data_IF_429975144992
#
_entry.id   IF_429975144992
#
_cell.length_a   1.000
_cell.length_b   1.000
_cell.length_c   1.000
_cell.angle_alpha   90.00
_cell.angle_beta   90.00
_cell.angle_gamma   90.00
#
_symmetry.space_group_name_H-M   'P 1'
#
loop_
_entity.id
_entity.type
_entity.pdbx_description
1 polymer ?
#
# COMPACT_ATOMS: atom_id res chain seq x y z
N UNK A 1 8.40 -6.50 -3.87
CA UNK A 1 8.15 -7.64 -3.11
C UNK A 1 6.64 -7.89 -2.75
N UNK A 2 6.93 -9.33 -3.40
CA UNK A 2 4.86 -9.61 -2.48
C UNK A 2 4.90 -10.46 -1.14
N UNK A 3 3.96 -9.50 -0.33
CA UNK A 3 3.91 -9.73 0.95
C UNK A 3 2.70 -10.70 1.38
N UNK A 4 2.63 -12.13 1.73
CA UNK A 4 1.06 -12.36 2.70
C UNK A 4 0.45 -11.18 3.96
N UNK A 5 -1.03 -11.62 3.51
CA UNK A 5 -1.72 -10.13 4.10
C UNK A 5 -2.97 -11.77 5.40
N UNK A 6 -2.72 -12.45 4.35
CA UNK A 6 -3.65 -13.43 5.56
C UNK A 6 -3.22 -14.35 6.40
N UNK A 7 -3.45 -13.93 7.51
CA UNK A 7 -2.88 -14.42 8.96
C UNK A 7 -2.07 -13.44 9.62
N UNK A 8 -1.32 -12.56 8.67
CA UNK A 8 -0.51 -11.68 9.04
C UNK A 8 -1.49 -10.09 9.76
N UNK A 9 -1.20 -9.71 10.88
CA UNK A 9 -1.21 -8.46 11.92
C UNK A 9 -1.37 -6.91 10.62
N UNK A 10 0.58 -7.40 10.73
CA UNK A 10 1.18 -6.23 10.54
C UNK A 10 2.18 -6.48 9.22
N UNK A 11 2.39 -5.63 8.52
CA UNK A 11 4.23 -5.57 7.79
C UNK A 11 4.99 -5.97 8.29
N UNK A 12 5.34 -6.20 9.80
CA UNK A 12 6.88 -6.44 9.89
C UNK A 12 6.66 -8.24 10.20
N UNK A 13 5.26 -9.12 10.45
CA UNK A 13 4.89 -10.44 10.51
C UNK A 13 5.01 -10.79 9.01
N UNK A 14 5.07 -9.79 8.43
CA UNK A 14 5.09 -10.12 6.58
C UNK A 14 5.99 -10.41 6.09
N UNK A 15 7.15 -9.64 6.23
CA UNK A 15 8.54 -9.86 6.18
C UNK A 15 9.05 -10.64 7.32
N UNK A 16 8.95 -11.20 8.55
CA UNK A 16 9.31 -12.70 9.21
C UNK A 16 8.54 -13.42 8.51
N UNK A 17 7.45 -13.81 7.89
CA UNK A 17 6.87 -14.85 6.66
C UNK A 17 7.50 -14.99 5.59
N UNK A 18 8.15 -13.93 4.82
CA UNK A 18 8.89 -13.85 3.89
C UNK A 18 10.04 -14.66 3.70
N UNK A 19 10.73 -14.11 4.93
CA UNK A 19 12.17 -14.73 5.07
C UNK A 19 12.21 -16.30 6.11
N UNK A 20 10.99 -16.89 6.49
CA UNK A 20 10.89 -18.10 6.82
C UNK A 20 11.62 -19.24 6.13
N UNK A 21 12.27 -19.76 6.84
CA UNK A 21 12.90 -20.97 6.01
C UNK A 21 11.90 -22.45 5.99
N UNK A 22 11.70 -23.37 5.01
CA UNK A 22 11.21 -24.27 4.70
C UNK A 22 12.27 -25.43 5.04
N UNK A 23 12.28 -26.56 5.55
CA UNK A 23 12.55 -27.66 5.76
C UNK A 23 11.83 -28.79 4.08
N UNK A 24 12.80 -29.06 3.83
CA UNK A 24 12.40 -30.01 2.34
C UNK A 24 12.87 -31.35 2.62
N UNK A 25 12.27 -32.18 3.45
CA UNK A 25 12.04 -33.91 4.02
C UNK A 25 11.29 -34.38 3.10
N UNK A 26 11.12 -35.66 3.99
CA UNK A 26 10.67 -36.71 3.05
C UNK A 26 9.96 -36.86 1.44
N UNK A 27 9.48 -36.96 1.24
CA UNK A 27 8.99 -36.97 -0.23
C UNK A 27 9.17 -35.47 -0.74
N UNK A 28 9.56 -34.12 0.09
CA UNK A 28 9.73 -33.37 -0.78
C UNK A 28 11.65 -33.00 -0.76
N UNK A 29 12.27 -33.87 -0.26
CA UNK A 29 13.50 -33.74 -0.15
C UNK A 29 14.40 -32.97 -1.76
N UNK A 30 15.23 -32.40 -1.53
CA UNK A 30 15.88 -31.20 -2.66
C UNK A 30 17.06 -32.60 -3.32
N UNK A 31 16.99 -32.88 -4.66
CA UNK A 31 17.41 -33.19 -5.01
C UNK A 31 19.03 -33.00 -5.71
N UNK A 32 19.74 -32.86 -4.94
CA UNK A 32 21.41 -32.71 -5.31
C UNK A 32 21.94 -33.25 -6.21
N UNK A 33 23.07 -32.59 -7.11
CA UNK A 33 23.27 -33.31 -8.31
C UNK A 33 24.97 -33.86 -7.66
N UNK A 34 24.67 -35.02 -8.15
CA UNK A 34 26.00 -35.93 -7.65
C UNK A 34 26.06 -36.70 -6.18
N UNK A 35 24.58 -35.59 -5.40
CA UNK A 35 24.54 -36.51 -3.66
C UNK A 35 22.91 -37.39 -3.72
N UNK A 36 22.15 -36.94 -4.96
CA UNK A 36 21.05 -37.95 -5.01
C UNK A 36 19.55 -36.79 -3.69
N UNK A 37 18.36 -37.43 -3.38
CA UNK A 37 17.77 -36.81 -2.73
C UNK A 37 18.19 -36.37 -0.86
N UNK A 38 18.26 -35.34 -0.95
CA UNK A 38 18.76 -34.71 0.31
C UNK A 38 17.54 -33.78 1.36
N UNK A 39 17.93 -34.26 2.59
CA UNK A 39 17.38 -32.86 3.49
C UNK A 39 18.15 -31.75 2.83
N UNK A 40 17.00 -30.35 3.17
CA UNK A 40 17.74 -29.12 2.69
C UNK A 40 16.34 -28.20 3.50
N UNK A 41 17.50 -26.67 3.48
CA UNK A 41 16.64 -25.85 4.05
C UNK A 41 16.62 -24.90 2.89
N UNK A 42 15.24 -24.58 2.57
CA UNK A 42 15.13 -23.75 1.26
C UNK A 42 14.33 -22.38 2.50
N UNK A 43 14.98 -21.04 1.53
CA UNK A 43 14.35 -19.65 2.13
C UNK A 43 14.69 -18.61 1.54
N UNK A 44 14.00 -17.23 1.63
CA UNK A 44 14.81 -16.17 0.76
C UNK A 44 15.30 -15.43 1.86
N UNK A 45 16.81 -14.91 1.72
CA UNK A 45 17.47 -14.00 2.44
C UNK A 45 17.71 -12.71 2.09
N UNK A 46 17.82 -11.55 2.49
CA UNK A 46 18.00 -9.71 1.46
C UNK A 46 18.96 -9.62 1.62
N UNK A 47 19.89 -9.51 1.03
CA UNK A 47 21.47 -8.71 1.22
C UNK A 47 21.25 -7.40 0.61
N UNK A 48 19.85 -6.79 0.11
CA UNK A 48 20.01 -5.35 -0.07
C UNK A 48 18.19 -5.02 -0.20
N UNK A 49 17.90 -3.87 0.06
CA UNK A 49 16.77 -3.02 -0.52
C UNK A 49 17.17 -2.05 -1.29
N UNK A 50 16.63 -1.76 -2.18
CA UNK A 50 16.54 -0.50 -3.20
C UNK A 50 16.11 0.84 -2.37
N UNK A 51 16.53 1.93 -3.05
CA UNK A 51 16.04 2.81 -3.08
C UNK A 51 14.49 3.46 -2.34
N UNK A 52 14.04 2.98 -3.53
CA UNK A 52 12.39 2.96 -3.72
C UNK A 52 12.01 1.31 -3.60
N UNK A 53 10.77 1.19 -2.26
CA UNK A 53 10.11 -0.14 -2.34
C UNK A 53 8.62 -0.17 -2.63
N UNK A 54 8.42 -1.06 -3.15
CA UNK A 54 7.30 -1.56 -3.62
C UNK A 54 7.02 -2.75 -2.97
N UNK A 55 6.20 -2.60 -2.00
CA UNK A 55 5.62 -3.83 -1.23
C UNK A 55 4.13 -3.81 -1.82
N UNK A 56 3.64 -5.04 -2.94
CA UNK A 56 2.71 -5.57 -3.29
C UNK A 56 2.08 -6.68 -2.04
N UNK A 57 0.61 -6.09 -1.61
CA UNK A 57 0.27 -7.31 -0.34
C UNK A 57 -1.04 -7.78 -1.24
N UNK A 58 -0.60 -8.83 -0.77
CA UNK A 58 -1.34 -9.97 -1.45
C UNK A 58 -2.95 -10.49 -0.94
N UNK A 59 -3.80 -9.52 -1.40
CA UNK A 59 -5.09 -9.46 -0.97
C UNK A 59 -5.92 -10.02 -2.08
N UNK A 60 -5.51 -10.82 -2.81
CA UNK A 60 -6.11 -11.69 -3.23
C UNK A 60 -5.46 -12.94 -3.86
N UNK A 61 -6.24 -14.09 -3.81
CA UNK A 61 -5.88 -15.54 -3.65
C UNK A 61 -6.63 -16.37 -4.08
N UNK A 62 -6.03 -17.47 -4.54
CA UNK A 62 -7.18 -19.05 -4.85
C UNK A 62 -7.53 -18.98 -3.58
N UNK A 63 -8.73 -19.80 -3.24
CA UNK A 63 -9.30 -20.96 -1.54
C UNK A 63 -9.51 -21.56 -2.16
N UNK A 64 -8.78 -23.33 -2.37
CA UNK A 64 -8.84 -23.71 -2.66
C UNK A 64 -10.61 -24.70 -2.07
N UNK A 65 -11.23 -24.18 -0.80
CA UNK A 65 -12.08 -25.15 -0.11
C UNK A 65 -12.96 -24.41 -1.13
N UNK A 66 -13.05 -23.33 -1.37
CA UNK A 66 -14.01 -22.86 -2.34
C UNK A 66 -14.24 -22.86 -3.79
N UNK A 67 -12.93 -23.05 -4.65
CA UNK A 67 -12.85 -23.18 -5.60
C UNK A 67 -12.70 -21.79 -6.35
N UNK A 68 -12.16 -20.95 -5.65
CA UNK A 68 -12.57 -19.55 -6.16
C UNK A 68 -11.77 -18.30 -5.63
N UNK A 69 -11.29 -17.65 -6.68
CA UNK A 69 -10.71 -16.15 -6.28
C UNK A 69 -11.48 -15.45 -4.82
N UNK A 70 -10.66 -15.17 -4.10
CA UNK A 70 -10.92 -14.21 -3.13
C UNK A 70 -10.38 -13.35 -2.35
N UNK A 71 -11.32 -11.99 -2.01
CA UNK A 71 -10.29 -10.71 -1.66
C UNK A 71 -10.07 -10.70 -0.36
N UNK A 72 -8.75 -10.71 0.32
CA UNK A 72 -8.75 -11.02 1.32
C UNK A 72 -8.58 -9.72 2.40
N UNK A 73 -9.58 -9.22 3.05
CA UNK A 73 -10.24 -7.98 3.27
C UNK A 73 -9.23 -7.61 5.05
N UNK A 74 -8.72 -8.37 5.27
CA UNK A 74 -8.35 -8.66 6.90
C UNK A 74 -7.34 -7.68 7.38
N UNK A 75 -7.33 -6.74 8.22
CA UNK A 75 -6.73 -5.90 9.12
C UNK A 75 -5.06 -6.37 8.90
N UNK A 76 -4.43 -5.41 8.33
CA UNK A 76 -2.81 -5.80 7.87
C UNK A 76 -2.58 -4.39 8.32
N UNK A 77 -1.59 -3.97 9.44
CA UNK A 77 -1.46 -2.53 9.91
C UNK A 77 0.22 -2.40 9.19
N UNK A 78 0.10 -1.19 8.88
CA UNK A 78 1.57 -0.58 7.85
C UNK A 78 1.94 0.83 8.49
N UNK A 79 3.14 0.85 9.06
CA UNK A 79 3.75 1.73 9.56
C UNK A 79 4.35 2.95 8.32
N UNK A 80 4.22 4.73 9.47
CA UNK A 80 4.49 5.34 8.22
C UNK A 80 6.20 5.51 7.97
N UNK A 81 6.93 4.77 9.06
CA UNK A 81 8.15 4.41 9.05
C UNK A 81 8.60 3.02 9.47
N UNK A 82 9.43 1.96 8.94
CA UNK A 82 9.67 1.50 8.93
C UNK A 82 11.55 0.84 8.61
N UNK A 83 12.00 0.17 9.83
CA UNK A 83 13.51 -0.58 9.86
C UNK A 83 13.30 -1.80 9.49
N UNK A 84 14.22 -1.79 8.08
CA UNK A 84 14.05 -2.85 7.55
C UNK A 84 15.63 -4.05 7.78
N UNK A 85 16.06 -3.40 8.67
CA UNK A 85 17.76 -4.15 8.92
C UNK A 85 17.71 -5.60 9.64
N UNK A 86 16.81 -5.41 10.39
CA UNK A 86 16.33 -7.15 11.19
C UNK A 86 16.12 -7.82 10.13
N UNK A 87 15.34 -7.59 8.66
CA UNK A 87 15.35 -8.56 7.87
C UNK A 87 16.47 -8.84 6.79
N UNK A 88 17.58 -8.13 6.83
CA UNK A 88 18.79 -8.17 6.29
C UNK A 88 19.73 -9.09 6.77
N UNK A 89 20.43 -9.87 5.89
CA UNK A 89 22.11 -10.50 6.40
C UNK A 89 22.45 -10.04 6.96
N UNK A 90 23.24 -10.09 7.82
CA UNK A 90 24.09 -10.08 8.94
C UNK A 90 25.23 -8.78 8.50
N UNK A 91 26.14 -9.15 7.09
CA UNK A 91 27.11 -8.50 6.89
C UNK A 91 26.34 -7.03 5.80
N UNK A 92 25.07 -6.82 5.38
CA UNK A 92 24.40 -5.73 5.20
C UNK A 92 23.92 -4.78 6.21
N UNK A 93 24.02 -5.10 7.43
CA UNK A 93 23.16 -4.36 8.55
C UNK A 93 24.20 -3.71 9.30
N UNK A 94 25.41 -2.66 8.72
CA UNK A 94 26.12 -1.67 8.81
C UNK A 94 25.88 -0.65 8.87
N UNK A 95 24.64 -0.40 7.38
CA UNK A 95 23.94 0.66 7.19
C UNK A 95 22.61 1.48 7.99
N UNK A 96 22.42 2.31 7.51
CA UNK A 96 20.92 2.58 7.95
C UNK A 96 19.98 2.17 7.03
N UNK A 97 18.86 1.45 7.35
CA UNK A 97 17.97 0.78 6.54
C UNK A 97 16.14 1.21 6.66
N UNK A 98 16.22 2.18 7.17
CA UNK A 98 15.23 3.01 7.52
C UNK A 98 14.20 3.58 6.34
N UNK A 99 12.91 2.92 6.71
CA UNK A 99 12.42 3.55 5.22
C UNK A 99 10.73 4.00 5.54
N UNK A 100 10.52 5.86 4.79
CA UNK A 100 9.70 6.24 4.83
C UNK A 100 8.05 5.75 4.13
N UNK A 101 7.16 5.85 4.42
CA UNK A 101 5.89 5.90 3.99
C UNK A 101 5.57 6.86 2.95
N UNK A 102 5.58 6.59 1.34
CA UNK A 102 5.65 7.83 0.42
C UNK A 102 4.34 7.28 0.15
N UNK A 103 3.68 6.72 -0.61
CA UNK A 103 2.49 6.23 -1.69
C UNK A 103 1.84 5.09 -0.54
N UNK A 104 0.57 4.87 -0.74
CA UNK A 104 -0.82 3.94 -0.45
C UNK A 104 -1.36 3.84 -1.82
N UNK A 105 -1.16 2.69 -2.20
CA UNK A 105 -2.49 2.64 -3.52
C UNK A 105 -3.51 1.63 -2.71
N UNK A 106 -4.70 1.92 -3.34
CA UNK A 106 -5.96 1.22 -2.42
C UNK A 106 -6.92 0.94 -3.58
N UNK A 107 -7.26 -0.19 -3.34
CA UNK A 107 -8.65 -1.01 -3.86
C UNK A 107 -9.66 -1.14 -3.14
N UNK A 108 -10.49 -0.20 -3.44
CA UNK A 108 -12.57 -0.30 -2.91
C UNK A 108 -13.46 -0.89 -4.21
N UNK A 109 -13.72 -2.22 -3.07
CA UNK A 109 -14.47 -3.23 -3.68
C UNK A 109 -14.18 -4.28 -3.59
N UNK A 110 -14.61 -5.29 -4.56
CA UNK A 110 -14.38 -6.75 -4.52
C UNK A 110 -13.73 -7.67 -5.81
N UNK A 111 -14.28 -8.55 -5.96
CA UNK A 111 -13.60 -8.92 -7.04
C UNK A 111 -13.72 -8.30 -8.46
N UNK A 112 -15.30 -8.80 -8.61
CA UNK A 112 -15.99 -8.35 -10.09
C UNK A 112 -16.04 -6.75 -10.08
N UNK A 113 -15.86 -6.15 -9.15
CA UNK A 113 -15.78 -4.50 -9.55
C UNK A 113 -14.87 -3.96 -8.42
N UNK A 114 -14.46 -2.67 -8.79
CA UNK A 114 -14.16 -1.51 -7.93
C UNK A 114 -13.35 -0.89 -8.27
N UNK A 115 -12.77 0.37 -7.66
CA UNK A 115 -12.26 1.35 -7.92
C UNK A 115 -11.04 1.88 -7.07
N UNK A 116 -9.90 2.40 -8.37
CA UNK A 116 -8.84 2.07 -7.71
C UNK A 116 -7.99 3.74 -7.59
N UNK A 117 -6.89 4.10 -5.85
CA UNK A 117 -6.76 5.43 -5.94
C UNK A 117 -5.82 5.12 -4.80
N UNK A 118 -4.96 6.58 -5.27
CA UNK A 118 -3.64 6.65 -4.44
C UNK A 118 -3.28 7.34 -3.31
N UNK A 119 -2.82 7.81 -2.63
CA UNK A 119 -2.39 8.31 -1.10
C UNK A 119 -1.46 8.72 -1.35
N UNK A 120 -1.09 9.70 -1.62
CA UNK A 120 0.60 10.00 -1.60
C UNK A 120 1.56 11.61 -1.35
N UNK A 121 2.41 11.18 -0.31
CA UNK A 121 3.15 12.42 0.06
C UNK A 121 4.51 12.63 -1.39
N UNK A 122 3.61 13.47 -1.68
CA UNK A 122 4.92 14.30 -3.31
C UNK A 122 6.50 14.39 -2.61
N UNK A 123 6.26 15.24 -1.52
CA UNK A 123 7.36 15.80 -0.59
C UNK A 123 7.82 15.48 0.32
N UNK A 124 8.74 15.45 0.90
CA UNK A 124 9.58 14.86 2.37
C UNK A 124 8.47 15.44 3.63
N UNK A 125 8.66 16.98 3.33
CA UNK A 125 7.98 17.93 4.40
C UNK A 125 6.36 18.18 3.54
N UNK A 126 5.58 17.47 2.04
CA UNK A 126 4.30 17.99 1.94
C UNK A 126 3.44 17.62 3.07
N UNK A 127 2.05 17.87 2.67
CA UNK A 127 1.15 17.15 3.49
C UNK A 127 0.69 16.26 2.30
N UNK A 128 -0.45 15.15 2.83
CA UNK A 128 -0.85 13.63 2.13
C UNK A 128 -1.59 14.22 0.95
N UNK A 129 -1.51 13.45 -0.24
CA UNK A 129 -2.70 14.36 -0.91
C UNK A 129 -3.54 12.81 -1.38
N UNK A 130 -4.89 12.26 -1.91
CA UNK A 130 -5.74 11.67 -2.25
C UNK A 130 -5.63 11.86 -4.23
N UNK A 131 -5.23 11.21 -4.64
CA UNK A 131 -5.27 11.35 -6.22
C UNK A 131 -6.33 10.04 -6.86
N UNK A 132 -7.25 10.93 -7.46
CA UNK A 132 -8.29 10.00 -7.44
C UNK A 132 -9.34 10.23 -8.53
N UNK A 133 -9.21 9.35 -10.03
CA UNK A 133 -8.87 9.76 -11.34
C UNK A 133 -8.32 10.99 -11.70
N UNK A 134 -9.16 12.23 -12.30
CA UNK A 134 -8.63 13.55 -11.97
C UNK A 134 -8.78 14.99 -10.69
N UNK A 135 -9.27 13.77 -9.90
CA UNK A 135 -9.40 14.88 -8.29
C UNK A 135 -7.73 14.47 -7.65
N UNK A 136 -7.58 15.92 -7.46
CA UNK A 136 -6.31 15.46 -6.15
C UNK A 136 -7.04 16.86 -4.89
N UNK A 137 -7.08 15.81 -3.83
CA UNK A 137 -7.74 16.39 -2.50
C UNK A 137 -6.62 16.34 -1.45
N UNK A 138 -6.77 16.94 -0.56
CA UNK A 138 -5.96 16.96 0.53
C UNK A 138 -6.25 15.28 1.44
N UNK A 139 -5.30 14.69 2.26
CA UNK A 139 -5.88 13.32 2.81
C UNK A 139 -5.16 13.55 4.30
N UNK A 140 -5.50 12.66 5.36
CA UNK A 140 -5.21 12.69 6.65
C UNK A 140 -4.63 11.64 7.12
N UNK A 141 -3.90 11.83 7.81
CA UNK A 141 -2.85 10.66 8.54
C UNK A 141 -4.00 9.56 8.97
N UNK A 142 -5.15 9.72 8.78
CA UNK A 142 -6.50 8.27 9.63
C UNK A 142 -6.57 7.80 8.33
N UNK A 143 -6.98 8.80 7.02
CA UNK A 143 -7.10 8.16 5.40
C UNK A 143 -6.48 7.32 4.89
N UNK A 144 -4.61 7.81 5.28
CA UNK A 144 -3.43 7.45 5.18
C UNK A 144 -3.58 5.70 5.40
N UNK A 145 -3.31 5.27 6.63
CA UNK A 145 -3.36 4.42 7.66
C UNK A 145 -4.66 3.54 7.71
N UNK A 146 -5.50 4.11 8.95
CA UNK A 146 -6.34 3.67 9.38
C UNK A 146 -7.56 2.87 8.41
N UNK A 147 -8.02 4.06 7.57
CA UNK A 147 -9.36 3.67 7.09
C UNK A 147 -8.68 2.76 5.34
N UNK A 148 -7.28 2.10 5.53
CA UNK A 148 -6.86 1.71 4.32
C UNK A 148 -6.25 -0.11 5.20
N UNK A 149 -5.78 -0.05 6.29
CA UNK A 149 -5.59 -1.42 6.87
C UNK A 149 -6.59 -2.71 6.33
N UNK A 150 -7.79 -2.34 6.37
CA UNK A 150 -8.76 -3.40 6.54
C UNK A 150 -9.23 -3.88 7.65
N UNK A 151 -9.79 -4.89 7.46
CA UNK A 151 -10.58 -5.42 8.68
C UNK A 151 -12.03 -5.11 8.57
N UNK A 152 -12.84 -4.74 9.92
CA UNK A 152 -14.05 -4.96 10.20
C UNK A 152 -14.11 -3.55 10.71
N UNK A 153 -15.28 -2.86 10.78
CA UNK A 153 -16.23 -1.67 11.10
C UNK A 153 -17.04 -1.69 11.58
N UNK A 154 -17.32 -1.27 12.84
CA UNK A 154 -18.16 -0.89 13.62
C UNK A 154 -19.43 0.10 13.05
N UNK A 155 -20.74 -0.03 12.12
CA UNK A 155 -21.29 1.32 12.26
C UNK A 155 -21.54 2.51 13.00
N UNK A 156 -21.19 3.33 12.18
CA UNK A 156 -21.42 4.75 13.40
C UNK A 156 -22.97 4.21 13.36
N UNK A 157 -23.41 4.54 14.97
CA UNK A 157 -24.82 4.61 15.70
C UNK A 157 -25.11 2.93 16.62
N UNK A 158 -24.17 2.17 15.92
CA UNK A 158 -23.72 1.19 17.07
C UNK A 158 -23.80 1.02 18.58
N UNK A 159 -23.91 2.34 19.06
CA UNK A 159 -23.36 2.98 20.72
C UNK A 159 -24.74 3.48 21.04
N UNK A 160 -25.63 4.07 20.40
CA UNK A 160 -26.53 4.55 20.77
C UNK A 160 -28.25 3.69 20.76
N UNK A 161 -28.20 1.97 21.13
CA UNK A 161 -29.20 1.39 21.28
C UNK A 161 -29.76 1.67 22.62
N UNK A 162 -30.57 1.44 22.58
CA UNK A 162 -31.50 1.58 24.03
C UNK A 162 -31.72 0.38 25.09
N UNK A 163 -31.52 -0.03 25.99
CA UNK A 163 -30.77 -0.77 26.49
C UNK A 163 -31.59 -2.50 26.49
N UNK A 164 -32.48 -2.38 25.59
CA UNK A 164 -33.71 -3.09 25.15
C UNK A 164 -33.25 -4.13 23.80
N UNK A 165 -32.44 -3.71 23.32
CA UNK A 165 -32.07 -4.14 21.52
C UNK A 165 -30.80 -5.21 22.03
N UNK A 166 -31.57 -6.32 22.19
CA UNK A 166 -30.49 -7.88 22.24
C UNK A 166 -30.03 -8.51 20.81
N UNK A 167 -30.10 -7.82 20.09
CA UNK A 167 -29.80 -7.98 18.63
C UNK A 167 -27.67 -7.94 18.69
N UNK A 168 -27.09 -8.63 18.32
CA UNK A 168 -25.65 -8.23 18.32
C UNK A 168 -25.07 -7.32 17.11
N UNK A 169 -24.81 -6.18 17.68
CA UNK A 169 -23.99 -5.40 16.44
C UNK A 169 -23.40 -6.18 15.17
N UNK A 170 -23.64 -6.43 14.47
CA UNK A 170 -23.30 -7.27 13.16
C UNK A 170 -21.84 -6.18 12.66
N UNK A 171 -20.56 -6.86 12.96
CA UNK A 171 -19.33 -5.99 12.38
C UNK A 171 -19.54 -6.19 10.77
N UNK A 172 -18.87 -4.97 10.11
CA UNK A 172 -19.39 -5.08 8.59
C UNK A 172 -17.44 -5.15 7.78
N UNK A 173 -17.53 -5.51 7.15
CA UNK A 173 -16.09 -6.11 6.52
C UNK A 173 -15.79 -4.73 5.42
N UNK A 174 -14.71 -4.20 5.70
CA UNK A 174 -14.01 -2.94 5.12
C UNK A 174 -13.55 -3.51 3.83
N UNK A 175 -14.24 -3.23 2.87
CA UNK A 175 -14.15 -3.40 1.04
C UNK A 175 -13.53 -2.72 0.70
N UNK A 176 -12.37 -1.50 1.42
CA UNK A 176 -11.42 -0.82 0.85
C UNK A 176 -9.94 -0.88 1.73
N UNK A 177 -9.22 -1.09 1.30
CA UNK A 177 -7.75 -1.43 1.79
C UNK A 177 -6.44 -1.30 0.85
N UNK A 178 -5.54 -1.02 1.82
CA UNK A 178 -4.15 -1.10 0.94
C UNK A 178 -3.84 -2.15 0.07
N UNK A 179 -3.67 -2.07 -1.47
CA UNK A 179 -3.12 -3.02 -1.71
C UNK A 179 -1.20 -3.61 -2.27
N UNK A 180 -1.36 -2.11 -2.48
CA UNK A 180 0.71 -1.57 -2.88
C UNK A 180 1.09 -0.14 -1.92
N UNK A 181 1.72 -0.94 -1.13
CA UNK A 181 2.84 0.29 -0.73
C UNK A 181 4.31 0.48 -1.24
N UNK A 182 4.29 2.15 -1.32
CA UNK A 182 5.61 2.40 -1.83
C UNK A 182 6.29 3.23 -0.59
N UNK A 183 7.23 2.78 -0.17
CA UNK A 183 8.57 3.26 1.10
C UNK A 183 9.69 3.54 0.19
N UNK A 184 10.22 5.03 0.34
CA UNK A 184 11.67 5.50 0.45
C UNK A 184 12.49 5.37 1.41
N UNK A 185 13.94 5.29 0.80
CA UNK A 185 14.89 4.83 1.99
C UNK A 185 14.97 6.45 2.32
N UNK A 186 14.90 6.54 3.92
CA UNK A 186 15.06 8.03 4.40
C UNK A 186 16.52 8.98 3.95
N UNK A 187 17.75 7.88 4.19
CA UNK A 187 19.00 8.16 3.55
C UNK A 187 19.03 8.64 2.30
N UNK A 188 18.31 8.46 1.09
CA UNK A 188 18.15 8.66 0.13
C UNK A 188 16.38 10.22 -0.39
N UNK A 189 15.97 10.31 0.37
CA UNK A 189 14.90 11.19 0.19
C UNK A 189 14.85 12.21 -1.02
N UNK A 190 16.51 12.55 -0.43
CA UNK A 190 16.68 13.88 -1.02
C UNK A 190 17.27 14.15 -2.52
N UNK A 191 17.43 13.10 -2.62
CA UNK A 191 17.73 12.54 -4.09
C UNK A 191 16.62 11.79 -4.70
N UNK A 192 15.70 11.21 -4.30
CA UNK A 192 14.84 10.36 -4.81
C UNK A 192 13.43 11.04 -5.28
N UNK A 193 13.20 12.03 -4.11
CA UNK A 193 12.14 13.27 -4.10
C UNK A 193 12.70 14.44 -4.15
N UNK A 194 13.82 14.38 -5.28
CA UNK A 194 14.04 15.91 -5.39
C UNK A 194 13.26 16.86 -6.04
N UNK A 195 12.87 18.24 -5.21
CA UNK A 195 11.96 19.37 -6.05
C UNK A 195 12.42 19.53 -7.30
N UNK A 196 11.07 19.36 -8.32
CA UNK A 196 10.82 19.45 -9.82
C UNK A 196 10.60 21.34 -9.87
N UNK A 197 11.49 21.87 -10.20
CA UNK A 197 11.55 23.44 -10.36
C UNK A 197 10.79 23.70 -11.93
N UNK A 198 10.11 24.61 -12.22
CA UNK A 198 9.72 24.92 -13.54
C UNK A 198 10.93 24.89 -14.65
N UNK A 199 12.37 25.09 -14.47
CA UNK A 199 13.56 24.65 -15.21
C UNK A 199 13.71 23.48 -15.53
N UNK A 200 12.92 22.38 -14.93
CA UNK A 200 13.08 21.20 -14.99
C UNK A 200 12.15 20.46 -15.91
N UNK A 201 11.03 21.20 -16.46
CA UNK A 201 9.82 20.78 -16.96
C UNK A 201 10.35 21.51 -18.77
N UNK A 202 9.86 20.19 -19.51
CA UNK A 202 10.13 20.75 -21.06
C UNK A 202 8.67 21.35 -21.60
N UNK A 203 9.69 22.43 -22.55
CA UNK A 203 8.69 23.53 -23.08
C UNK A 203 7.15 23.22 -23.47
N UNK A 204 6.89 21.81 -24.06
CA UNK A 204 5.58 21.27 -24.78
C UNK A 204 4.67 21.17 -23.51
N UNK A 205 5.13 20.47 -22.35
CA UNK A 205 4.30 20.60 -21.01
C UNK A 205 4.39 21.83 -20.29
N UNK A 206 5.12 22.85 -20.43
CA UNK A 206 4.87 24.48 -19.36
C UNK A 206 3.91 24.97 -20.30
N UNK A 207 3.77 25.16 -21.98
CA UNK A 207 3.12 25.87 -22.55
C UNK A 207 1.49 25.02 -22.87
N UNK A 208 1.32 23.46 -22.69
CA UNK A 208 0.46 22.97 -22.11
C UNK A 208 -0.71 23.36 -21.08
N UNK A 209 0.22 23.21 -20.11
CA UNK A 209 -0.33 23.17 -18.54
C UNK A 209 -1.10 24.84 -18.81
N UNK A 210 -0.16 25.70 -19.20
CA UNK A 210 -0.37 27.51 -19.33
C UNK A 210 -2.05 27.07 -20.03
N UNK A 211 -1.66 26.53 -21.07
CA UNK A 211 -3.52 26.57 -21.75
C UNK A 211 -4.59 25.84 -21.18
N UNK A 212 -3.84 24.85 -20.36
CA UNK A 212 -4.98 24.31 -20.02
C UNK A 212 -5.75 25.19 -18.90
N UNK A 213 -4.79 25.78 -17.96
CA UNK A 213 -5.71 26.56 -16.94
C UNK A 213 -6.08 27.86 -17.38
N UNK A 214 -5.75 28.37 -18.58
CA UNK A 214 -6.71 29.23 -19.27
C UNK A 214 -8.07 29.04 -19.02
N UNK A 215 -8.14 27.62 -20.05
CA UNK A 215 -9.24 27.22 -20.82
C UNK A 215 -10.45 27.18 -19.37
N UNK A 216 -9.73 26.35 -18.08
CA UNK A 216 -10.65 26.12 -16.84
C UNK A 216 -11.37 27.50 -16.49
N UNK A 217 -10.09 28.65 -16.73
CA UNK A 217 -10.80 30.28 -16.18
C UNK A 217 -11.66 30.01 -16.82
N UNK A 218 -11.91 30.06 -18.46
CA UNK A 218 -12.78 30.76 -19.34
C UNK A 218 -14.04 30.01 -19.06
N UNK A 219 -13.82 28.49 -18.81
CA UNK A 219 -15.06 28.01 -18.32
C UNK A 219 -16.15 28.22 -17.05
N UNK A 220 -14.84 28.46 -16.09
CA UNK A 220 -15.07 28.97 -14.86
C UNK A 220 -15.66 30.40 -14.61
N UNK A 221 -15.42 31.42 -15.39
CA UNK A 221 -16.27 32.39 -15.63
C UNK A 221 -17.76 32.25 -16.88
N UNK A 222 -17.69 31.66 -17.77
CA UNK A 222 -18.69 30.92 -18.80
C UNK A 222 -19.85 30.68 -16.97
N UNK A 223 -19.79 29.58 -16.45
CA UNK A 223 -20.50 28.91 -15.34
C UNK A 223 -21.04 30.05 -14.59
N UNK A 224 -20.18 30.73 -13.86
CA UNK A 224 -20.62 31.73 -13.09
C UNK A 224 -21.44 33.21 -13.60
N UNK A 225 -21.06 33.28 -15.30
CA UNK A 225 -21.98 34.14 -15.92
C UNK A 225 -23.77 33.27 -16.47
N UNK A 226 -23.43 31.92 -16.59
CA UNK A 226 -24.79 31.16 -16.79
C UNK A 226 -25.70 31.41 -15.22
N UNK A 227 -25.00 31.26 -14.11
CA UNK A 227 -26.34 31.36 -13.05
C UNK A 227 -26.13 32.82 -12.20
N UNK A 228 -26.07 33.77 -12.78
CA UNK A 228 -26.48 35.24 -13.03
C UNK A 228 -27.71 35.54 -13.68
N UNK A 229 -28.09 34.72 -14.55
CA UNK A 229 -29.18 34.92 -15.17
C UNK A 229 -30.35 33.73 -14.57
#
# INVERSE_FOLDING_TARGET
>A
IQLNVKGMLNLEQSFWNYIQTEMLEGDNKYHAEGYGLQDAEKGVVFEKFPPVLHLQLKRFEYDLEKDMMVKINDRHEFPLSIDLKPFLIQEAQHEPWVYKLHGVLVHSGDLHGGHYFALIKPEPDSNWFKFDDDRVTPATLKEVLEDNFGGEMVPPGGINRHPSATAPIRAMKRFTNAYMLVYVRESLMDEVLKPIGPADLPDYLSERIEDERIQMEIRRREREEQHLY
#
